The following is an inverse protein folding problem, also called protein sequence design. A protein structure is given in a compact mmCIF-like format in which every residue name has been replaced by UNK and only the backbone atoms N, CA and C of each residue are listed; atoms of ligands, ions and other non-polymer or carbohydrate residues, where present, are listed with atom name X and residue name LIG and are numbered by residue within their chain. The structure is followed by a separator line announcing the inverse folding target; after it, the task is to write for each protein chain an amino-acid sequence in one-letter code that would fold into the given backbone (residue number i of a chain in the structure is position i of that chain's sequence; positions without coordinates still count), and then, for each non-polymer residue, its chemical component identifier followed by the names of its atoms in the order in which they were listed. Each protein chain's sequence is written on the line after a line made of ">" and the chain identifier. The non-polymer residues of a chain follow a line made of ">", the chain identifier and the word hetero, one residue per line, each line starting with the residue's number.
data_IF_532649619088
#
_entry.id   IF_532649619088
#
_cell.length_a   1.000
_cell.length_b   1.000
_cell.length_c   1.000
_cell.angle_alpha   90.00
_cell.angle_beta   90.00
_cell.angle_gamma   90.00
#
_symmetry.space_group_name_H-M   'P 1'
#
loop_
_entity.id
_entity.type
_entity.pdbx_description
1 polymer ?
#
# COMPACT_ATOMS: atom_id res chain seq x y z
N UNK A 1 -33.40 159.91 -129.91
CA UNK A 1 -32.39 160.03 -130.21
C UNK A 1 -31.42 159.09 -129.45
N UNK A 2 -31.19 157.97 -130.38
CA UNK A 2 -30.89 157.00 -131.50
C UNK A 2 -30.61 155.63 -131.09
N UNK A 3 -31.23 154.51 -131.93
CA UNK A 3 -30.81 153.13 -132.15
C UNK A 3 -29.30 153.03 -132.41
N UNK A 4 -28.67 151.65 -132.09
CA UNK A 4 -27.83 150.88 -132.88
C UNK A 4 -27.67 149.79 -132.33
N UNK A 5 -28.21 148.70 -133.13
CA UNK A 5 -28.31 146.98 -133.18
C UNK A 5 -26.85 146.99 -133.40
N UNK A 6 -26.05 145.71 -133.04
CA UNK A 6 -25.00 145.03 -133.48
C UNK A 6 -24.99 143.16 -133.33
N UNK A 7 -25.13 142.42 -134.00
CA UNK A 7 -25.42 141.19 -134.21
C UNK A 7 -23.77 140.49 -134.07
N UNK A 8 -24.48 139.01 -133.11
CA UNK A 8 -23.51 138.03 -132.82
C UNK A 8 -23.51 137.08 -133.84
N UNK A 9 -21.92 136.52 -134.06
CA UNK A 9 -21.52 135.90 -134.80
C UNK A 9 -21.30 134.24 -133.87
N UNK A 10 -21.29 133.20 -135.17
CA UNK A 10 -21.54 131.68 -134.78
C UNK A 10 -20.83 130.56 -134.00
N UNK A 11 -19.31 131.25 -133.62
CA UNK A 11 -18.75 130.31 -132.75
C UNK A 11 -19.09 130.08 -131.28
N UNK A 12 -19.75 130.27 -130.86
CA UNK A 12 -20.34 129.88 -129.17
C UNK A 12 -21.49 128.51 -129.08
N UNK A 13 -22.02 128.31 -130.56
CA UNK A 13 -23.02 127.10 -130.65
C UNK A 13 -22.32 125.81 -130.70
N UNK A 14 -21.43 125.59 -131.16
CA UNK A 14 -19.91 124.45 -131.39
C UNK A 14 -19.92 123.87 -129.95
N UNK A 15 -19.44 124.89 -129.17
CA UNK A 15 -19.18 124.05 -127.32
C UNK A 15 -19.45 124.00 -126.65
N UNK A 16 -21.21 124.44 -126.89
CA UNK A 16 -21.88 123.36 -125.93
C UNK A 16 -22.52 122.66 -126.64
N UNK A 17 -22.82 121.97 -127.30
CA UNK A 17 -23.08 120.75 -127.88
C UNK A 17 -21.98 119.77 -127.90
N UNK A 18 -20.33 120.25 -127.48
CA UNK A 18 -19.93 118.94 -127.30
C UNK A 18 -19.61 118.73 -125.48
N UNK A 19 -20.07 119.87 -124.82
CA UNK A 19 -20.19 119.70 -123.42
C UNK A 19 -21.55 118.81 -123.16
N UNK A 20 -22.64 118.98 -123.65
CA UNK A 20 -23.63 118.30 -123.50
C UNK A 20 -23.71 116.80 -123.86
N UNK A 21 -23.18 116.47 -125.10
CA UNK A 21 -22.25 115.01 -125.47
C UNK A 21 -21.13 114.37 -124.38
N UNK A 22 -20.67 114.91 -123.81
CA UNK A 22 -19.61 114.60 -122.36
C UNK A 22 -20.39 114.46 -121.46
N UNK A 23 -21.48 115.20 -120.82
CA UNK A 23 -22.14 114.94 -119.88
C UNK A 23 -23.25 114.12 -119.86
N UNK A 24 -23.72 113.82 -121.55
CA UNK A 24 -24.40 112.54 -121.08
C UNK A 24 -23.88 111.36 -121.20
N UNK A 25 -22.62 111.13 -121.62
CA UNK A 25 -21.87 110.28 -121.74
C UNK A 25 -21.46 109.99 -120.30
N UNK A 26 -20.58 110.84 -119.53
CA UNK A 26 -20.66 110.71 -118.05
C UNK A 26 -22.18 110.73 -117.09
N UNK A 27 -22.86 111.08 -117.84
CA UNK A 27 -24.27 110.49 -117.15
C UNK A 27 -24.81 108.85 -117.24
N UNK A 28 -24.72 108.54 -118.11
CA UNK A 28 -24.12 106.61 -118.94
C UNK A 28 -23.19 106.30 -118.03
N UNK A 29 -22.46 106.89 -117.69
CA UNK A 29 -21.33 105.93 -116.90
C UNK A 29 -21.72 105.99 -115.84
N UNK A 30 -22.44 106.82 -114.60
CA UNK A 30 -22.84 106.92 -113.76
C UNK A 30 -23.88 105.92 -113.59
N UNK A 31 -24.57 105.63 -114.44
CA UNK A 31 -25.57 105.08 -114.47
C UNK A 31 -25.74 103.74 -114.40
N UNK A 32 -24.56 103.21 -115.33
CA UNK A 32 -23.85 102.07 -115.27
C UNK A 32 -23.00 101.59 -113.97
N UNK A 33 -22.75 102.64 -113.73
CA UNK A 33 -21.83 102.68 -112.38
C UNK A 33 -22.93 102.00 -111.29
N UNK A 34 -24.03 102.72 -110.92
CA UNK A 34 -25.03 102.30 -110.33
C UNK A 34 -25.79 100.99 -110.35
N UNK A 35 -25.97 100.85 -111.36
CA UNK A 35 -26.23 99.50 -111.55
C UNK A 35 -25.59 98.22 -111.58
N UNK A 36 -24.48 98.25 -111.86
CA UNK A 36 -23.10 97.65 -111.85
C UNK A 36 -23.18 97.25 -110.11
N UNK A 37 -22.96 98.88 -109.59
CA UNK A 37 -22.92 98.60 -108.49
C UNK A 37 -23.78 98.07 -107.56
N UNK A 38 -25.09 98.60 -107.70
CA UNK A 38 -26.14 98.00 -107.46
C UNK A 38 -26.78 95.89 -107.35
N UNK A 39 -26.03 95.57 -108.54
CA UNK A 39 -26.19 94.49 -108.76
C UNK A 39 -25.06 93.82 -108.00
N UNK A 40 -23.62 94.35 -107.77
CA UNK A 40 -23.00 93.65 -107.06
C UNK A 40 -23.00 93.94 -105.55
N UNK A 41 -23.82 94.57 -105.11
CA UNK A 41 -24.08 95.18 -103.69
C UNK A 41 -25.62 94.32 -103.88
N UNK A 42 -26.23 93.48 -104.17
CA UNK A 42 -27.45 92.32 -104.19
C UNK A 42 -27.07 91.25 -104.25
N UNK A 43 -25.52 91.48 -104.78
CA UNK A 43 -25.25 89.63 -105.31
C UNK A 43 -23.86 89.57 -103.48
N UNK A 44 -23.50 90.83 -103.04
CA UNK A 44 -22.86 90.45 -102.21
C UNK A 44 -23.72 90.54 -100.66
N UNK A 45 -24.80 91.05 -101.08
CA UNK A 45 -26.35 91.21 -99.72
C UNK A 45 -26.53 89.60 -99.91
N UNK A 46 -26.75 88.70 -100.97
CA UNK A 46 -26.88 86.96 -101.51
C UNK A 46 -26.15 86.30 -100.35
N UNK A 47 -24.49 86.54 -101.02
CA UNK A 47 -23.65 86.28 -100.34
C UNK A 47 -23.65 86.04 -98.59
N UNK A 48 -23.48 87.34 -98.27
CA UNK A 48 -24.17 87.86 -97.04
C UNK A 48 -25.23 87.09 -96.37
N UNK A 49 -26.24 86.78 -96.85
CA UNK A 49 -27.75 86.11 -96.43
C UNK A 49 -26.98 84.23 -96.86
N UNK A 50 -26.42 83.90 -97.73
CA UNK A 50 -26.27 82.44 -97.51
C UNK A 50 -24.82 82.58 -96.29
N UNK A 51 -24.08 83.31 -96.57
CA UNK A 51 -23.31 82.67 -95.51
C UNK A 51 -23.98 82.74 -93.67
N UNK A 52 -24.90 83.83 -93.30
CA UNK A 52 -26.02 83.66 -92.39
C UNK A 52 -26.59 82.19 -92.26
N UNK A 53 -26.69 82.24 -93.58
CA UNK A 53 -28.13 80.76 -93.24
C UNK A 53 -27.09 79.91 -93.35
N UNK A 54 -25.96 79.89 -93.58
CA UNK A 54 -24.81 78.28 -93.30
C UNK A 54 -24.69 78.22 -92.08
N UNK A 55 -24.30 80.18 -91.49
CA UNK A 55 -24.06 79.60 -89.62
C UNK A 55 -24.80 79.67 -89.16
N UNK A 56 -26.03 79.76 -89.43
CA UNK A 56 -27.61 79.52 -88.73
C UNK A 56 -28.00 78.26 -88.72
N UNK A 57 -28.04 77.29 -90.16
CA UNK A 57 -27.32 75.82 -90.12
C UNK A 57 -26.13 75.02 -89.32
N UNK A 58 -25.69 75.41 -89.35
CA UNK A 58 -24.46 75.00 -88.49
C UNK A 58 -24.79 75.33 -86.77
N UNK A 59 -25.24 76.43 -86.73
CA UNK A 59 -25.26 76.72 -85.31
C UNK A 59 -26.91 76.04 -84.80
N UNK A 60 -27.39 75.50 -85.37
CA UNK A 60 -28.83 74.97 -85.35
C UNK A 60 -28.47 73.40 -85.12
N UNK A 61 -27.37 72.93 -86.05
CA UNK A 61 -26.76 71.72 -86.03
C UNK A 61 -25.68 71.56 -84.46
N UNK A 62 -25.00 71.88 -84.17
CA UNK A 62 -24.65 72.89 -82.87
C UNK A 62 -25.80 72.34 -81.62
N UNK A 63 -26.46 73.17 -81.91
CA UNK A 63 -27.90 73.09 -80.73
C UNK A 63 -28.31 72.27 -80.04
N UNK A 64 -28.65 71.13 -81.70
CA UNK A 64 -29.38 69.83 -81.97
C UNK A 64 -28.28 68.79 -80.64
N UNK A 65 -26.97 69.10 -81.46
CA UNK A 65 -26.00 68.03 -80.98
C UNK A 65 -25.63 68.11 -79.16
N UNK A 66 -25.67 69.55 -79.04
CA UNK A 66 -25.40 70.10 -77.15
C UNK A 66 -26.99 69.59 -77.22
N UNK A 67 -27.84 69.47 -77.31
CA UNK A 67 -29.15 68.80 -77.17
C UNK A 67 -29.44 67.49 -76.54
N UNK A 68 -28.98 66.77 -77.56
CA UNK A 68 -28.46 65.20 -77.19
C UNK A 68 -27.47 64.97 -76.43
N UNK A 69 -26.48 65.19 -75.92
CA UNK A 69 -25.67 65.68 -75.22
C UNK A 69 -26.12 65.89 -74.01
N UNK A 70 -26.84 67.02 -73.86
CA UNK A 70 -27.48 67.13 -72.40
C UNK A 70 -28.08 66.46 -72.22
N UNK A 71 -29.26 65.71 -73.06
CA UNK A 71 -30.19 64.97 -72.84
C UNK A 71 -29.41 63.48 -72.17
N UNK A 72 -28.71 63.13 -73.21
CA UNK A 72 -27.76 61.78 -72.74
C UNK A 72 -27.04 62.20 -71.38
N UNK A 73 -26.44 63.14 -70.59
CA UNK A 73 -25.89 63.31 -69.50
C UNK A 73 -27.46 63.92 -68.82
N UNK A 74 -28.09 63.82 -68.87
CA UNK A 74 -29.73 63.68 -67.98
C UNK A 74 -30.06 62.32 -67.50
N UNK A 75 -29.34 61.56 -68.44
CA UNK A 75 -30.19 60.33 -68.33
C UNK A 75 -29.57 59.72 -67.36
N UNK A 76 -28.18 59.52 -67.84
CA UNK A 76 -27.03 59.22 -67.27
C UNK A 76 -26.90 59.31 -65.92
N UNK A 77 -27.26 60.65 -65.28
CA UNK A 77 -27.16 61.41 -64.13
C UNK A 77 -28.04 60.75 -63.10
N UNK A 78 -29.22 60.17 -63.53
CA UNK A 78 -30.18 59.01 -62.59
C UNK A 78 -29.28 58.33 -62.49
N UNK A 79 -28.68 57.44 -63.45
CA UNK A 79 -28.14 55.63 -63.43
C UNK A 79 -27.23 56.01 -62.63
N UNK A 80 -26.01 56.69 -62.51
CA UNK A 80 -25.03 57.05 -61.52
C UNK A 80 -25.47 57.30 -60.16
N UNK A 81 -26.62 58.01 -59.84
CA UNK A 81 -27.21 58.15 -58.14
C UNK A 81 -27.25 56.90 -57.94
N UNK A 82 -28.52 55.89 -58.70
CA UNK A 82 -28.70 54.67 -58.40
C UNK A 82 -27.29 54.00 -57.81
N UNK A 83 -26.39 53.81 -58.78
CA UNK A 83 -25.60 53.30 -58.61
C UNK A 83 -24.23 53.23 -57.71
N UNK A 84 -24.70 54.83 -56.92
CA UNK A 84 -23.63 55.56 -55.45
C UNK A 84 -24.45 55.12 -54.66
N UNK A 85 -26.18 55.18 -54.81
CA UNK A 85 -26.54 54.55 -54.27
C UNK A 85 -26.32 52.77 -53.52
N UNK A 86 -26.47 52.01 -54.46
CA UNK A 86 -26.17 50.70 -54.27
C UNK A 86 -25.02 50.27 -53.50
N UNK A 87 -23.89 50.79 -54.38
CA UNK A 87 -22.46 51.35 -53.51
C UNK A 87 -22.18 51.08 -52.00
N UNK A 88 -23.15 52.44 -51.45
CA UNK A 88 -23.32 52.82 -50.20
C UNK A 88 -23.79 51.82 -49.11
N UNK A 89 -25.01 51.34 -49.85
CA UNK A 89 -25.51 50.06 -49.42
C UNK A 89 -24.93 49.16 -49.33
N UNK A 90 -23.78 48.40 -50.40
CA UNK A 90 -23.31 47.52 -50.35
C UNK A 90 -22.02 47.85 -48.97
N UNK A 91 -21.06 48.90 -49.11
CA UNK A 91 -20.17 49.54 -48.17
C UNK A 91 -20.60 49.42 -46.37
N UNK A 92 -21.80 49.82 -46.45
CA UNK A 92 -22.63 49.55 -45.30
C UNK A 92 -23.12 48.31 -44.91
N UNK A 93 -23.13 47.26 -45.53
CA UNK A 93 -23.40 46.16 -45.47
C UNK A 93 -22.33 45.37 -44.91
N UNK A 94 -20.65 45.72 -46.12
CA UNK A 94 -19.66 45.25 -45.72
C UNK A 94 -18.86 45.89 -44.20
N UNK A 95 -19.11 46.47 -43.89
CA UNK A 95 -18.86 47.29 -42.58
C UNK A 95 -19.89 46.49 -41.28
N UNK A 96 -20.90 46.09 -41.66
CA UNK A 96 -21.56 45.35 -41.05
C UNK A 96 -20.68 44.08 -40.54
N UNK A 97 -20.43 43.37 -41.88
CA UNK A 97 -19.62 41.72 -41.83
C UNK A 97 -18.04 42.19 -41.16
N UNK A 98 -17.42 43.38 -41.31
CA UNK A 98 -16.16 43.34 -40.75
C UNK A 98 -16.43 43.58 -38.97
N UNK A 99 -17.41 44.69 -38.73
CA UNK A 99 -17.74 44.57 -37.52
C UNK A 99 -17.97 42.93 -36.57
N UNK A 100 -18.86 42.39 -37.51
CA UNK A 100 -19.25 40.97 -36.99
C UNK A 100 -18.18 39.91 -36.49
N UNK A 101 -17.08 40.28 -37.78
CA UNK A 101 -16.02 38.85 -37.77
C UNK A 101 -15.09 39.61 -36.68
N UNK A 102 -14.67 41.37 -36.35
CA UNK A 102 -13.86 41.67 -35.18
C UNK A 102 -14.47 41.23 -33.67
N UNK A 103 -15.83 40.77 -33.90
CA UNK A 103 -16.45 40.52 -32.32
C UNK A 103 -16.32 39.08 -32.68
N UNK A 104 -16.02 38.12 -33.34
CA UNK A 104 -16.43 36.83 -33.44
C UNK A 104 -14.87 36.81 -32.97
N UNK A 105 -14.01 37.29 -33.72
CA UNK A 105 -12.29 36.97 -33.17
C UNK A 105 -12.32 37.42 -31.80
N UNK A 106 -12.61 38.47 -30.95
CA UNK A 106 -12.22 38.81 -29.67
C UNK A 106 -13.14 37.59 -29.04
N UNK A 107 -14.15 37.14 -29.14
CA UNK A 107 -14.52 35.76 -28.53
C UNK A 107 -13.80 34.92 -28.61
N UNK A 108 -13.40 34.73 -29.71
CA UNK A 108 -12.12 33.29 -30.21
C UNK A 108 -11.00 33.43 -29.50
N UNK A 109 -10.36 34.22 -29.43
CA UNK A 109 -9.31 34.97 -28.70
C UNK A 109 -9.12 34.60 -27.06
N UNK A 110 -11.16 34.92 -26.74
CA UNK A 110 -10.99 34.77 -25.28
C UNK A 110 -11.19 33.40 -24.99
N UNK A 111 -12.16 32.54 -25.76
CA UNK A 111 -12.08 31.12 -25.79
C UNK A 111 -10.66 30.09 -25.91
N UNK A 112 -9.93 30.57 -26.47
CA UNK A 112 -8.16 30.35 -26.58
C UNK A 112 -7.44 30.42 -25.53
N UNK A 113 -7.78 32.29 -24.69
CA UNK A 113 -7.09 32.17 -23.54
C UNK A 113 -7.58 31.27 -22.49
N UNK A 114 -9.21 31.16 -22.47
CA UNK A 114 -9.75 30.01 -21.42
C UNK A 114 -9.18 28.59 -21.12
N UNK A 115 -9.09 28.29 -22.58
CA UNK A 115 -8.60 26.53 -22.80
C UNK A 115 -7.28 26.58 -22.47
N UNK A 116 -6.57 27.46 -23.10
CA UNK A 116 -4.69 27.57 -22.50
C UNK A 116 -4.90 27.42 -21.02
N UNK A 117 -6.06 28.58 -20.39
CA UNK A 117 -5.59 28.30 -18.61
C UNK A 117 -5.97 26.91 -18.24
N UNK A 118 -7.13 26.50 -19.06
CA UNK A 118 -7.82 24.91 -18.39
C UNK A 118 -6.85 24.07 -18.65
N UNK A 119 -5.94 24.41 -19.67
CA UNK A 119 -4.51 23.00 -20.07
C UNK A 119 -3.93 23.22 -19.08
N UNK A 120 -3.34 24.46 -18.67
CA UNK A 120 -1.95 24.54 -17.37
C UNK A 120 -2.52 24.03 -16.51
N UNK A 121 -4.12 23.96 -15.50
CA UNK A 121 -4.95 23.73 -14.39
C UNK A 121 -4.55 22.04 -14.83
N UNK A 122 -4.89 21.80 -16.12
CA UNK A 122 -4.83 20.00 -15.98
C UNK A 122 -3.30 19.43 -16.12
N UNK A 123 -2.46 20.17 -16.43
CA UNK A 123 -0.89 20.04 -16.12
C UNK A 123 -0.62 19.97 -14.88
N UNK A 124 -1.20 20.81 -14.17
CA UNK A 124 -0.59 21.23 -12.67
C UNK A 124 -1.19 19.96 -12.07
N UNK A 125 -2.14 19.16 -12.33
CA UNK A 125 -3.23 17.98 -11.34
C UNK A 125 -2.52 17.07 -11.83
N UNK A 126 -2.31 17.25 -13.26
CA UNK A 126 -1.50 15.88 -13.55
C UNK A 126 -0.62 15.67 -12.69
N UNK A 127 0.36 16.28 -12.67
CA UNK A 127 1.66 16.63 -12.19
C UNK A 127 1.51 16.15 -10.88
N UNK A 128 0.79 16.46 -9.85
CA UNK A 128 0.35 16.19 -8.14
C UNK A 128 -0.19 15.15 -8.52
N UNK A 129 -0.77 14.43 -9.20
CA UNK A 129 -1.14 12.81 -9.13
C UNK A 129 -0.25 11.89 -9.61
N UNK A 130 0.75 12.45 -10.39
CA UNK A 130 2.18 11.43 -10.74
C UNK A 130 2.73 12.00 -9.10
N UNK A 131 2.85 12.81 -8.56
CA UNK A 131 3.71 13.04 -7.53
C UNK A 131 3.41 12.21 -6.54
N UNK A 132 1.62 12.03 -6.55
CA UNK A 132 1.17 11.25 -5.38
C UNK A 132 1.48 9.46 -5.69
N UNK A 133 1.41 9.39 -7.15
CA UNK A 133 1.47 8.39 -7.31
C UNK A 133 2.68 7.57 -6.63
N UNK A 134 3.97 8.18 -7.25
CA UNK A 134 5.49 7.98 -6.81
C UNK A 134 5.41 7.99 -5.11
N UNK A 135 4.79 8.91 -4.64
CA UNK A 135 4.62 8.97 -3.21
C UNK A 135 4.26 7.23 -2.51
N UNK A 136 3.14 6.82 -3.14
CA UNK A 136 2.05 5.84 -2.85
C UNK A 136 3.04 4.54 -2.80
N UNK A 137 3.65 4.54 -4.11
CA UNK A 137 4.74 3.46 -4.56
C UNK A 137 5.74 3.36 -3.59
N UNK A 138 6.43 4.69 -2.73
CA UNK A 138 7.55 4.00 -2.03
C UNK A 138 6.76 3.90 -0.49
N UNK A 139 5.57 3.65 -0.21
CA UNK A 139 4.95 3.77 0.71
C UNK A 139 4.59 1.96 1.11
N UNK A 140 3.83 1.59 -0.25
CA UNK A 140 4.08 0.04 -0.79
C UNK A 140 5.21 -0.60 -0.50
N UNK A 141 6.59 -0.03 -1.06
CA UNK A 141 8.14 -0.40 -0.94
C UNK A 141 8.23 -0.61 0.21
N UNK A 142 8.02 0.02 1.63
CA UNK A 142 8.59 0.54 2.86
C UNK A 142 7.11 -0.84 3.44
N UNK A 143 6.15 -0.85 3.40
CA UNK A 143 5.24 -1.62 3.95
C UNK A 143 5.84 -3.25 3.57
N UNK A 144 5.77 -3.53 2.46
CA UNK A 144 6.19 -4.75 1.79
C UNK A 144 7.59 -5.23 2.31
N UNK A 145 8.96 -4.56 2.82
CA UNK A 145 9.98 -4.41 3.38
C UNK A 145 9.47 -4.48 4.71
N UNK A 146 8.82 -4.34 5.65
CA UNK A 146 8.35 -4.20 6.93
C UNK A 146 7.57 -5.73 7.40
N UNK A 147 6.85 -6.32 6.05
CA UNK A 147 6.24 -7.67 6.11
C UNK A 147 7.04 -8.83 6.25
N UNK A 148 8.18 -8.47 5.59
CA UNK A 148 9.21 -9.39 5.29
C UNK A 148 9.72 -9.59 6.33
N UNK A 149 10.28 -8.01 6.99
CA UNK A 149 10.62 -8.65 8.27
C UNK A 149 10.23 -8.60 9.48
N UNK A 150 8.90 -9.07 9.53
CA UNK A 150 7.91 -9.17 10.73
C UNK A 150 7.91 -10.88 10.17
N UNK A 151 7.89 -10.82 8.79
CA UNK A 151 7.66 -12.43 8.38
C UNK A 151 8.99 -13.60 9.35
N UNK A 152 9.82 -12.82 8.42
CA UNK A 152 11.32 -13.46 9.03
C UNK A 152 11.00 -13.31 11.17
N UNK A 153 10.84 -12.52 11.63
CA UNK A 153 11.03 -12.10 13.02
C UNK A 153 9.51 -13.38 13.47
N UNK A 154 8.49 -14.04 13.13
CA UNK A 154 7.35 -14.89 13.24
C UNK A 154 8.18 -15.80 13.49
N UNK A 155 8.89 -16.52 11.94
CA UNK A 155 9.46 -17.82 11.27
C UNK A 155 10.97 -18.12 13.15
N UNK A 156 11.16 -16.70 13.36
CA UNK A 156 12.20 -17.15 14.43
C UNK A 156 11.63 -17.30 15.65
N UNK A 157 10.60 -16.72 15.85
CA UNK A 157 9.62 -17.20 17.48
C UNK A 157 8.78 -18.46 17.16
N UNK A 158 8.35 -18.60 16.02
CA UNK A 158 8.17 -20.51 15.87
C UNK A 158 8.96 -21.26 15.95
N UNK A 159 10.41 -20.98 15.87
CA UNK A 159 11.39 -21.82 15.72
C UNK A 159 12.42 -22.20 17.41
N UNK A 160 12.26 -21.13 18.20
CA UNK A 160 12.58 -20.60 19.59
C UNK A 160 11.42 -21.54 20.56
N UNK A 161 9.69 -21.35 20.32
CA UNK A 161 8.52 -22.17 20.52
C UNK A 161 9.08 -23.32 20.74
N UNK A 162 9.19 -24.19 19.48
CA UNK A 162 9.69 -25.42 18.88
C UNK A 162 10.74 -26.20 19.74
N UNK A 163 11.94 -25.59 20.08
CA UNK A 163 12.85 -25.48 20.76
C UNK A 163 12.70 -26.00 22.41
N UNK A 164 11.77 -24.87 22.76
CA UNK A 164 11.61 -24.71 24.05
C UNK A 164 9.99 -26.08 24.50
N UNK A 165 9.46 -26.40 23.60
CA UNK A 165 8.91 -27.49 23.53
C UNK A 165 10.10 -28.84 23.60
N UNK A 166 10.64 -28.93 23.09
CA UNK A 166 11.80 -29.90 22.97
C UNK A 166 12.51 -30.06 24.06
N UNK A 167 13.05 -28.82 24.86
CA UNK A 167 13.20 -28.91 26.32
C UNK A 167 12.35 -29.40 27.45
N UNK A 168 11.04 -28.82 27.17
CA UNK A 168 10.10 -29.27 28.02
C UNK A 168 10.16 -30.77 28.19
N UNK A 169 9.66 -31.20 27.02
CA UNK A 169 9.89 -32.33 27.03
C UNK A 169 10.92 -33.04 27.09
N UNK A 170 11.70 -32.78 27.26
CA UNK A 170 13.50 -33.26 27.86
C UNK A 170 13.13 -33.29 29.10
N UNK A 171 13.00 -32.33 29.92
CA UNK A 171 12.67 -31.84 31.46
C UNK A 171 12.02 -32.94 31.62
N UNK A 172 10.79 -33.28 31.93
CA UNK A 172 9.75 -34.03 31.83
C UNK A 172 10.18 -35.87 32.19
N UNK A 173 11.27 -35.68 30.82
CA UNK A 173 11.69 -37.32 31.00
C UNK A 173 12.48 -37.33 31.94
N UNK A 174 13.38 -36.43 32.17
CA UNK A 174 14.21 -36.15 32.97
C UNK A 174 13.99 -36.32 34.36
N UNK A 175 12.59 -35.76 34.68
CA UNK A 175 12.13 -36.00 36.04
C UNK A 175 11.38 -37.26 36.37
N UNK A 176 10.93 -37.56 35.60
CA UNK A 176 10.25 -39.53 35.53
C UNK A 176 11.27 -39.75 35.70
N UNK A 177 12.94 -39.91 35.09
CA UNK A 177 13.85 -41.02 35.27
C UNK A 177 14.72 -40.50 36.61
N UNK A 178 14.17 -40.02 37.06
CA UNK A 178 14.71 -39.24 38.52
C UNK A 178 13.93 -39.79 39.79
N UNK A 179 12.53 -39.92 39.53
CA UNK A 179 11.16 -39.94 40.50
C UNK A 179 11.59 -41.87 40.37
N UNK A 180 11.80 -42.30 39.31
CA UNK A 180 11.89 -43.66 39.61
C UNK A 180 13.24 -44.08 39.71
N UNK A 181 14.52 -43.62 39.77
CA UNK A 181 15.51 -44.00 40.39
C UNK A 181 15.53 -43.87 42.13
N UNK A 182 14.85 -42.58 42.54
CA UNK A 182 14.95 -42.35 44.07
C UNK A 182 14.19 -43.18 44.36
N UNK A 183 13.02 -43.93 43.86
CA UNK A 183 12.26 -45.11 44.31
C UNK A 183 12.73 -46.47 44.46
N UNK A 184 13.85 -46.25 43.59
CA UNK A 184 14.27 -47.61 43.86
C UNK A 184 15.18 -47.50 44.49
N UNK A 185 16.36 -46.37 44.69
CA UNK A 185 17.00 -45.87 45.94
C UNK A 185 16.53 -46.21 47.19
N UNK A 186 15.06 -45.95 47.51
CA UNK A 186 14.34 -45.64 48.43
C UNK A 186 13.94 -47.28 48.78
N UNK A 187 14.00 -48.05 48.35
CA UNK A 187 13.62 -50.16 48.25
C UNK A 187 14.27 -50.54 48.58
N UNK A 188 15.99 -50.37 48.03
CA UNK A 188 17.01 -51.09 48.07
C UNK A 188 17.63 -50.85 49.66
N UNK A 189 17.67 -49.19 49.77
CA UNK A 189 18.04 -49.05 51.34
C UNK A 189 17.05 -49.34 52.12
N UNK A 190 15.99 -49.27 51.95
CA UNK A 190 14.84 -50.44 52.72
C UNK A 190 15.37 -51.92 53.27
N UNK A 191 15.29 -52.60 52.17
CA UNK A 191 15.45 -54.14 52.09
C UNK A 191 17.38 -54.25 52.49
N UNK A 192 17.99 -52.84 52.40
CA UNK A 192 19.75 -53.15 53.74
C UNK A 192 19.59 -53.07 54.66
N UNK A 193 18.60 -52.32 55.47
CA UNK A 193 18.55 -51.69 56.97
C UNK A 193 17.30 -53.13 57.33
N UNK A 194 16.74 -53.85 56.84
CA UNK A 194 16.07 -54.93 57.28
C UNK A 194 16.55 -56.06 57.26
N UNK A 195 17.39 -56.27 56.14
CA UNK A 195 18.73 -57.10 56.24
C UNK A 195 19.66 -57.27 57.27
N UNK A 196 20.46 -56.29 57.47
CA UNK A 196 21.48 -55.87 58.71
C UNK A 196 20.76 -55.82 60.37
N UNK A 197 19.02 -55.47 60.47
CA UNK A 197 18.81 -55.45 61.42
C UNK A 197 18.83 -57.00 61.80
N UNK A 198 18.07 -57.69 60.64
CA UNK A 198 17.96 -59.27 60.83
C UNK A 198 19.32 -60.18 61.01
N UNK A 199 20.23 -59.64 60.75
CA UNK A 199 21.88 -60.43 60.75
C UNK A 199 22.06 -59.86 62.16
N UNK A 200 21.94 -58.96 62.43
CA UNK A 200 22.16 -58.26 63.62
C UNK A 200 21.68 -59.27 64.83
N UNK A 201 20.37 -59.17 64.92
CA UNK A 201 19.59 -60.06 65.81
C UNK A 201 20.05 -61.55 65.86
N UNK A 202 20.07 -61.82 64.66
CA UNK A 202 20.60 -63.46 64.45
C UNK A 202 22.12 -63.84 65.08
N UNK A 203 23.03 -63.07 64.94
CA UNK A 203 24.37 -62.98 65.54
C UNK A 203 23.84 -63.38 67.16
N UNK A 204 23.79 -61.92 67.59
CA UNK A 204 23.17 -62.25 68.96
C UNK A 204 22.36 -63.01 69.74
N UNK A 205 21.34 -63.76 68.94
CA UNK A 205 21.27 -65.43 68.76
C UNK A 205 22.44 -65.96 69.44
N UNK A 206 22.93 -66.31 68.14
CA UNK A 206 24.05 -67.05 68.21
C UNK A 206 24.66 -67.23 69.42
N UNK A 207 25.02 -66.17 70.12
CA UNK A 207 25.66 -65.41 71.05
C UNK A 207 25.34 -66.29 72.39
N UNK A 208 23.70 -65.91 72.26
CA UNK A 208 23.43 -66.54 73.68
C UNK A 208 23.57 -67.84 73.71
N UNK A 209 23.21 -68.45 72.43
CA UNK A 209 23.14 -69.75 72.05
C UNK A 209 24.57 -70.62 73.40
N UNK A 210 25.46 -69.55 72.16
CA UNK A 210 26.90 -70.41 73.07
C UNK A 210 26.87 -70.36 74.16
N UNK A 211 26.61 -68.93 74.91
CA UNK A 211 26.67 -69.16 76.41
C UNK A 211 25.71 -70.21 76.98
N UNK A 212 24.47 -70.40 76.61
CA UNK A 212 23.87 -71.17 77.22
C UNK A 212 24.48 -72.35 77.27
N UNK A 213 25.20 -73.09 75.91
CA UNK A 213 25.88 -74.32 75.87
C UNK A 213 26.88 -74.17 77.03
N UNK A 214 27.53 -73.06 77.16
CA UNK A 214 28.93 -72.72 78.00
C UNK A 214 28.36 -73.07 79.47
N UNK A 215 27.10 -72.65 79.86
CA UNK A 215 26.64 -72.27 81.23
C UNK A 215 26.02 -74.31 81.75
N UNK A 216 25.79 -74.97 80.48
CA UNK A 216 25.38 -76.38 80.64
C UNK A 216 26.89 -77.57 80.69
N UNK A 217 27.67 -77.02 79.94
CA UNK A 217 29.28 -77.74 80.21
C UNK A 217 29.71 -77.90 81.75
N UNK A 218 29.36 -76.40 82.23
CA UNK A 218 30.03 -76.00 83.61
C UNK A 218 29.40 -76.54 84.42
N UNK A 219 28.13 -77.24 84.56
CA UNK A 219 27.64 -77.47 85.49
C UNK A 219 27.74 -79.18 85.28
N UNK A 220 27.88 -79.72 83.83
CA UNK A 220 28.36 -81.03 83.60
C UNK A 220 29.93 -81.35 84.27
N UNK A 221 30.68 -79.92 84.72
CA UNK A 221 31.43 -79.80 85.15
C UNK A 221 32.44 -79.69 86.80
N UNK A 222 30.58 -79.64 87.24
CA UNK A 222 30.01 -79.29 89.21
C UNK A 222 30.76 -77.86 89.10
N UNK A 223 30.71 -76.97 88.35
CA UNK A 223 31.23 -75.62 88.71
C UNK A 223 30.17 -74.44 88.58
N UNK A 224 28.89 -74.89 89.80
CA UNK A 224 27.55 -73.95 89.73
C UNK A 224 27.57 -72.19 89.53
N UNK A 225 28.76 -72.50 90.16
CA UNK A 225 29.06 -70.68 90.19
C UNK A 225 29.55 -70.07 88.73
N UNK A 226 30.09 -70.79 88.44
CA UNK A 226 30.42 -70.07 86.40
C UNK A 226 29.41 -70.23 85.69
N UNK A 227 28.28 -71.24 86.14
CA UNK A 227 27.63 -71.90 85.44
C UNK A 227 26.39 -70.54 85.55
N UNK A 228 26.30 -70.08 87.00
CA UNK A 228 25.29 -69.08 87.36
C UNK A 228 25.24 -67.88 86.60
N UNK A 229 26.98 -67.29 86.54
CA UNK A 229 27.37 -66.30 85.68
C UNK A 229 27.14 -66.51 84.31
N UNK A 230 27.21 -67.33 83.76
CA UNK A 230 27.23 -67.68 81.95
C UNK A 230 25.16 -67.25 82.12
N UNK A 231 24.34 -68.03 82.47
CA UNK A 231 22.80 -67.61 82.55
C UNK A 231 22.65 -66.40 82.99
N UNK A 232 23.23 -65.86 83.79
CA UNK A 232 23.00 -63.94 83.82
C UNK A 232 23.19 -63.46 82.70
N UNK A 233 24.36 -63.92 82.39
CA UNK A 233 24.90 -63.03 80.95
C UNK A 233 23.87 -63.35 79.72
N UNK A 234 23.85 -64.91 79.48
CA UNK A 234 22.60 -65.14 78.26
C UNK A 234 21.43 -64.71 78.64
N UNK A 235 20.41 -64.48 79.79
CA UNK A 235 19.89 -63.47 80.14
C UNK A 235 20.24 -62.15 79.63
N UNK A 236 20.88 -61.35 80.05
CA UNK A 236 21.27 -60.17 79.68
C UNK A 236 21.42 -59.87 78.23
N UNK A 237 22.00 -60.30 77.85
CA UNK A 237 21.78 -60.34 76.18
C UNK A 237 20.86 -60.90 75.15
N UNK A 238 20.06 -61.53 75.53
CA UNK A 238 18.60 -61.59 75.44
C UNK A 238 17.53 -61.00 75.98
N UNK A 239 17.71 -60.05 76.88
CA UNK A 239 16.65 -58.92 77.09
C UNK A 239 17.16 -57.35 76.15
N UNK A 240 18.49 -57.40 75.83
CA UNK A 240 18.92 -56.63 74.62
C UNK A 240 17.71 -56.70 73.65
N UNK A 241 17.87 -58.05 73.44
CA UNK A 241 16.73 -58.30 71.84
C UNK A 241 14.72 -58.10 72.06
N UNK A 242 14.62 -58.06 73.34
CA UNK A 242 13.75 -58.33 73.55
C UNK A 242 12.50 -57.20 73.84
N UNK A 243 12.62 -56.20 72.50
CA UNK A 243 11.79 -55.04 72.31
C UNK A 243 10.62 -55.12 72.09
N UNK A 244 10.22 -56.07 71.86
CA UNK A 244 8.77 -56.10 71.40
C UNK A 244 8.28 -57.21 72.41
N UNK A 245 6.56 -56.81 72.31
CA UNK A 245 5.62 -57.87 73.24
C UNK A 245 5.54 -59.41 72.76
N UNK A 246 5.51 -59.81 71.43
CA UNK A 246 5.70 -60.74 71.22
C UNK A 246 7.25 -61.56 70.57
N UNK A 247 7.45 -61.77 71.89
CA UNK A 247 8.76 -62.09 72.14
C UNK A 247 8.91 -63.87 72.29
N UNK A 248 8.94 -64.21 70.92
CA UNK A 248 9.69 -65.75 71.13
C UNK A 248 10.83 -66.22 72.22
N UNK A 249 11.26 -65.01 72.47
CA UNK A 249 12.47 -65.59 73.35
C UNK A 249 12.27 -65.32 75.14
N UNK A 250 10.68 -65.49 75.11
CA UNK A 250 10.12 -65.04 76.38
C UNK A 250 9.92 -66.55 77.20
N UNK A 251 10.05 -67.58 76.37
CA UNK A 251 10.26 -68.80 76.80
C UNK A 251 11.41 -68.97 77.24
N UNK A 252 12.53 -68.70 76.73
CA UNK A 252 14.31 -68.92 76.79
C UNK A 252 14.63 -68.03 78.08
N UNK A 253 13.98 -66.87 78.54
CA UNK A 253 14.44 -66.11 79.20
C UNK A 253 13.88 -66.74 80.82
N UNK A 254 12.56 -66.89 80.67
CA UNK A 254 11.57 -67.86 81.99
C UNK A 254 12.36 -68.74 82.28
N UNK A 255 12.90 -69.51 81.23
CA UNK A 255 13.66 -70.72 81.77
C UNK A 255 15.21 -70.38 82.03
N UNK A 256 16.10 -69.71 81.55
CA UNK A 256 17.05 -69.60 82.33
C UNK A 256 16.89 -68.65 83.35
N UNK A 257 15.63 -67.79 83.94
CA UNK A 257 15.96 -67.33 85.49
C UNK A 257 15.57 -68.45 86.11
N UNK A 258 14.50 -69.47 85.76
CA UNK A 258 14.33 -70.87 86.56
C UNK A 258 15.81 -71.33 86.56
N UNK A 259 16.61 -72.01 85.96
CA UNK A 259 17.95 -72.34 85.80
C UNK A 259 18.94 -71.23 87.24
N UNK A 260 18.45 -70.39 87.03
CA UNK A 260 19.23 -68.81 87.91
C UNK A 260 18.55 -69.44 89.72
N UNK A 261 17.20 -69.75 89.41
CA UNK A 261 16.57 -69.96 90.96
C UNK A 261 17.21 -70.92 91.22
N UNK A 262 17.62 -72.50 90.59
CA UNK A 262 17.68 -73.58 91.01
C UNK A 262 19.34 -73.56 91.09
N UNK A 263 20.63 -72.95 91.04
CA UNK A 263 21.44 -72.43 91.24
C UNK A 263 21.97 -71.94 92.90
N UNK A 264 22.81 -72.50 93.63
CA UNK A 264 23.22 -73.88 93.66
C UNK A 264 22.43 -74.92 94.17
N UNK A 265 21.59 -74.58 94.59
CA UNK A 265 20.83 -75.27 95.82
C UNK A 265 20.61 -76.59 95.05
N UNK A 266 20.12 -76.37 93.49
CA UNK A 266 19.10 -77.86 93.03
C UNK A 266 20.04 -77.98 91.28
N UNK A 267 21.40 -78.11 91.24
CA UNK A 267 21.96 -78.31 90.15
C UNK A 267 21.27 -79.15 89.16
N UNK A 268 20.69 -80.72 89.23
CA UNK A 268 20.05 -81.49 88.19
C UNK A 268 18.70 -80.36 87.66
N UNK A 269 17.98 -79.70 88.73
CA UNK A 269 16.90 -78.76 88.66
C UNK A 269 17.25 -77.70 87.11
N UNK A 270 18.32 -77.24 87.87
CA UNK A 270 19.29 -76.15 87.06
C UNK A 270 19.55 -76.43 85.75
N UNK A 271 20.16 -77.75 85.87
CA UNK A 271 20.56 -78.26 84.17
C UNK A 271 19.25 -78.71 83.12
N UNK A 272 18.25 -79.10 83.90
CA UNK A 272 17.27 -79.41 83.21
C UNK A 272 16.34 -78.16 82.45
N UNK A 273 16.42 -77.06 83.37
CA UNK A 273 15.78 -75.94 82.75
C UNK A 273 17.01 -75.25 81.61
N UNK A 274 17.86 -75.53 82.02
CA UNK A 274 19.05 -74.92 80.91
C UNK A 274 19.15 -75.96 79.53
N UNK A 275 18.56 -77.34 79.37
CA UNK A 275 18.11 -77.92 78.37
C UNK A 275 17.24 -77.39 77.65
N UNK A 276 16.22 -77.12 78.70
CA UNK A 276 15.14 -76.41 77.72
C UNK A 276 15.42 -75.39 77.39
N UNK A 277 15.79 -74.06 77.90
CA UNK A 277 15.98 -73.08 77.26
C UNK A 277 17.05 -72.92 76.15
N UNK A 278 18.18 -74.09 76.25
CA UNK A 278 18.79 -74.09 74.65
C UNK A 278 17.43 -74.99 73.52
N UNK A 279 16.66 -75.74 73.88
CA UNK A 279 15.91 -76.04 72.90
C UNK A 279 15.28 -75.16 71.80
N UNK A 280 14.59 -74.29 72.96
CA UNK A 280 13.70 -73.01 72.84
C UNK A 280 14.24 -72.06 72.01
N UNK A 281 15.68 -71.96 72.48
CA UNK A 281 16.55 -70.82 71.77
C UNK A 281 16.81 -71.73 70.34
N UNK A 282 17.40 -72.62 69.90
CA UNK A 282 17.51 -73.64 68.45
C UNK A 282 16.23 -73.76 67.89
N UNK A 283 15.18 -73.67 68.44
CA UNK A 283 13.98 -73.24 67.79
C UNK A 283 14.02 -71.74 66.82
N UNK A 284 14.16 -70.76 67.79
CA UNK A 284 14.28 -69.54 67.89
C UNK A 284 14.80 -69.26 66.91
N UNK A 285 16.18 -69.69 66.38
CA UNK A 285 17.43 -69.39 65.81
C UNK A 285 17.04 -70.15 64.30
N UNK A 286 16.82 -71.68 64.48
CA UNK A 286 16.04 -72.16 63.30
C UNK A 286 14.87 -71.84 62.59
N UNK A 287 14.20 -71.77 63.19
CA UNK A 287 13.19 -70.69 62.48
C UNK A 287 13.38 -69.20 61.59
N UNK A 288 14.07 -68.36 62.05
CA UNK A 288 14.90 -67.39 61.62
C UNK A 288 15.60 -67.82 60.76
N UNK A 289 16.66 -68.44 60.56
CA UNK A 289 17.25 -69.15 59.73
C UNK A 289 17.07 -69.57 58.22
N UNK A 290 14.81 -70.12 58.60
CA UNK A 290 14.48 -70.51 57.64
C UNK A 290 14.53 -72.26 57.74
N UNK A 291 15.12 -72.97 58.70
CA UNK A 291 15.49 -74.54 58.37
C UNK A 291 14.23 -74.97 59.28
N UNK A 292 14.07 -76.18 58.30
CA UNK A 292 12.24 -77.04 58.74
C UNK A 292 13.21 -77.08 60.46
N UNK A 293 11.31 -77.59 61.06
CA UNK A 293 11.85 -77.44 62.52
C UNK A 293 11.82 -79.08 62.46
N UNK A 294 12.54 -79.68 63.20
CA UNK A 294 13.07 -81.00 64.01
C UNK A 294 11.73 -81.19 64.09
N UNK A 295 12.24 -82.96 63.14
CA UNK A 295 10.91 -83.65 62.98
C UNK A 295 10.80 -84.83 64.24
N UNK A 296 9.94 -84.63 65.70
CA UNK A 296 9.62 -84.88 67.02
C UNK A 296 9.88 -86.44 66.21
N UNK A 297 10.65 -87.64 66.35
CA UNK A 297 10.22 -89.09 65.71
C UNK A 297 9.47 -89.51 67.04
N UNK A 298 8.68 -89.81 67.25
CA UNK A 298 7.70 -90.16 68.01
C UNK A 298 7.87 -91.93 67.79
N UNK A 299 8.29 -92.76 68.51
CA UNK A 299 8.48 -93.73 68.64
C UNK A 299 7.33 -94.62 68.86
N UNK A 300 6.79 -95.64 67.94
CA UNK A 300 5.68 -96.07 68.12
C UNK A 300 5.06 -97.31 69.47
N UNK A 301 4.42 -96.81 70.29
CA UNK A 301 3.74 -97.23 71.59
C UNK A 301 3.37 -98.89 71.40
N UNK A 302 4.58 -99.54 71.94
CA UNK A 302 4.12 -101.07 71.42
C UNK A 302 2.56 -101.67 72.07
N UNK A 303 1.83 -102.21 71.02
CA UNK A 303 0.61 -103.02 70.75
C UNK A 303 0.75 -103.94 71.78
N UNK A 304 -0.57 -103.95 72.92
CA UNK A 304 -0.28 -105.47 73.53
C UNK A 304 -0.71 -106.69 72.60
N UNK A 305 -0.18 -107.73 72.50
CA UNK A 305 -0.21 -109.20 71.77
C UNK A 305 -1.44 -110.06 72.39
N UNK A 306 -2.46 -110.46 71.84
CA UNK A 306 -4.18 -110.61 72.52
C UNK A 306 -3.97 -111.75 73.65
#
# INVERSE_FOLDING_TARGET
>A
MSTQTTRRTFGTRLLWILKTVFVTFLLLIVILALAGGGYWGVLELQRSFDSVNTQIGANTQAVELLRSDVNGLMGNSPEQQQQLTALQSDLDALNGRLTDLDTRLAEQDTAVADLTAANEELIARTATLEDGLVAMQGDLITNTTQLDTLGGDVDAVRADVTTLDNHVTNLEQVVVTAATQASVAIDSSQVVTLTVDNMQETLILFRAWEIVTRARLRLLENNAGLAATDAQLAVQILTTLAINDDNPLTAVQTRLEQALANLPGNPSGAAQDLERAWDELDRVLAARMGLPEPVVVVEPTPTPTP
#
